data_IF_529208211398
#
_entry.id   IF_529208211398
#
_cell.length_a   1.000
_cell.length_b   1.000
_cell.length_c   1.000
_cell.angle_alpha   90.00
_cell.angle_beta   90.00
_cell.angle_gamma   90.00
#
_symmetry.space_group_name_H-M   'P 1'
#
loop_
_entity.id
_entity.type
_entity.pdbx_description
1 polymer ?
#
# COMPACT_ATOMS: atom_id res chain seq x y z
N UNK A 1 -53.95 6.73 -25.70
CA UNK A 1 -52.52 7.16 -26.69
C UNK A 1 -51.16 8.03 -25.34
N UNK A 2 -52.34 9.05 -24.80
CA UNK A 2 -51.49 9.97 -24.17
C UNK A 2 -50.70 9.20 -22.54
N UNK A 3 -51.08 8.46 -21.84
CA UNK A 3 -50.82 7.38 -20.86
C UNK A 3 -50.06 6.22 -21.56
N UNK A 4 -49.63 6.24 -22.38
CA UNK A 4 -48.55 5.18 -22.85
C UNK A 4 -47.20 5.71 -23.14
N UNK A 5 -47.29 6.87 -23.62
CA UNK A 5 -46.28 7.81 -23.67
C UNK A 5 -45.81 7.78 -22.40
N UNK A 6 -46.64 8.27 -21.23
CA UNK A 6 -45.91 8.65 -20.24
C UNK A 6 -45.31 7.26 -19.49
N UNK A 7 -45.58 5.96 -19.73
CA UNK A 7 -45.36 4.95 -19.52
C UNK A 7 -43.86 4.45 -19.98
N UNK A 8 -43.88 5.21 -21.32
CA UNK A 8 -42.59 4.68 -22.04
C UNK A 8 -41.46 5.96 -21.20
N UNK A 9 -41.76 6.69 -21.13
CA UNK A 9 -40.73 8.23 -20.52
C UNK A 9 -40.54 7.29 -19.35
N UNK A 10 -41.10 6.70 -18.29
CA UNK A 10 -40.80 6.30 -16.93
C UNK A 10 -40.00 4.90 -16.85
N UNK A 11 -40.19 4.40 -17.77
CA UNK A 11 -39.30 3.05 -17.91
C UNK A 11 -37.92 3.38 -18.26
N UNK A 12 -37.92 4.68 -19.40
CA UNK A 12 -36.34 4.96 -19.66
C UNK A 12 -35.65 5.58 -18.96
N UNK A 13 -36.37 6.38 -17.77
CA UNK A 13 -36.06 7.09 -16.87
C UNK A 13 -35.26 6.03 -15.49
N UNK A 14 -36.52 4.98 -15.68
CA UNK A 14 -35.93 3.80 -14.33
C UNK A 14 -34.92 3.19 -15.32
N UNK A 15 -34.62 2.90 -16.57
CA UNK A 15 -33.62 2.45 -16.93
C UNK A 15 -32.27 2.87 -16.99
N UNK A 16 -32.11 4.41 -17.08
CA UNK A 16 -31.06 5.51 -16.53
C UNK A 16 -30.61 5.23 -15.43
N UNK A 17 -31.73 5.24 -14.43
CA UNK A 17 -31.56 5.24 -13.07
C UNK A 17 -30.67 4.13 -12.49
N UNK A 18 -30.80 2.62 -12.84
CA UNK A 18 -30.55 1.38 -12.69
C UNK A 18 -28.56 1.43 -13.13
N UNK A 19 -28.55 2.38 -14.10
CA UNK A 19 -27.45 2.10 -14.51
C UNK A 19 -26.38 2.78 -13.74
N UNK A 20 -26.12 2.95 -12.45
CA UNK A 20 -25.83 3.46 -10.87
C UNK A 20 -25.45 2.31 -10.11
N UNK A 21 -25.12 1.34 -10.45
CA UNK A 21 -24.51 0.12 -9.76
C UNK A 21 -23.65 0.95 -9.27
N UNK A 22 -23.32 0.78 -7.86
CA UNK A 22 -21.83 0.98 -6.92
C UNK A 22 -21.60 -0.68 -7.40
N UNK A 23 -21.42 -0.58 -8.10
CA UNK A 23 -20.07 -2.06 -7.62
C UNK A 23 -18.78 -1.44 -7.48
N UNK A 24 -18.94 -1.81 -6.12
CA UNK A 24 -17.84 -1.62 -5.40
C UNK A 24 -17.14 -3.04 -5.88
N UNK A 25 -16.63 -3.42 -7.14
CA UNK A 25 -16.02 -4.52 -7.71
C UNK A 25 -14.76 -4.22 -6.54
N UNK A 26 -14.47 -5.11 -5.59
CA UNK A 26 -13.20 -5.31 -5.13
C UNK A 26 -12.48 -6.16 -6.35
N UNK A 27 -12.16 -4.61 -7.12
CA UNK A 27 -10.94 -5.02 -7.60
C UNK A 27 -9.63 -4.73 -6.86
N UNK A 28 -9.56 -6.22 -6.45
CA UNK A 28 -8.19 -5.89 -5.56
C UNK A 28 -7.13 -5.41 -6.36
N UNK A 29 -7.21 -3.92 -6.65
CA UNK A 29 -6.14 -3.44 -7.83
C UNK A 29 -5.17 -3.28 -6.65
N UNK A 30 -3.62 -4.52 -7.36
CA UNK A 30 -2.63 -4.19 -6.57
C UNK A 30 -2.22 -2.99 -6.60
N UNK A 31 -2.46 -1.89 -5.40
CA UNK A 31 -2.28 -0.56 -5.56
C UNK A 31 -0.84 -0.75 -4.85
N UNK A 32 -0.07 -0.52 -6.03
CA UNK A 32 1.30 -0.63 -6.44
C UNK A 32 1.63 0.93 -5.74
N UNK A 33 1.52 1.34 -5.05
CA UNK A 33 1.84 2.89 -4.16
C UNK A 33 3.40 2.83 -4.46
N UNK A 34 3.71 3.72 -5.78
CA UNK A 34 5.48 3.66 -5.91
C UNK A 34 5.87 4.29 -4.20
N UNK A 35 5.72 3.14 -3.33
CA UNK A 35 6.28 3.95 -1.98
C UNK A 35 7.89 3.98 -2.61
N UNK A 36 7.94 5.77 -1.91
CA UNK A 36 9.51 6.74 -2.15
C UNK A 36 10.03 5.90 -0.35
N UNK A 37 11.33 5.59 -0.86
CA UNK A 37 12.24 4.55 -0.15
C UNK A 37 12.30 5.48 0.99
N UNK A 38 12.29 5.31 2.38
CA UNK A 38 12.91 6.39 3.61
C UNK A 38 14.62 6.51 3.54
N UNK A 39 14.55 7.40 4.02
CA UNK A 39 15.62 8.58 4.19
C UNK A 39 16.60 8.16 5.18
N UNK A 40 17.97 8.54 5.29
CA UNK A 40 18.75 8.01 6.92
C UNK A 40 18.12 8.66 7.78
N UNK A 41 17.55 7.59 8.77
CA UNK A 41 17.41 8.19 10.15
C UNK A 41 15.61 8.41 10.44
N UNK A 42 15.18 7.86 9.19
CA UNK A 42 13.49 7.59 8.89
C UNK A 42 13.33 6.09 9.76
N UNK A 43 12.08 6.39 10.10
CA UNK A 43 11.72 4.88 10.56
C UNK A 43 11.39 4.18 9.66
N UNK A 44 11.50 2.57 9.74
CA UNK A 44 11.48 1.59 9.12
C UNK A 44 11.05 0.37 9.67
N UNK A 45 10.35 -0.87 9.04
CA UNK A 45 10.08 -2.30 9.29
C UNK A 45 10.82 -3.23 8.89
N UNK A 46 11.07 -2.38 7.42
CA UNK A 46 11.90 -3.53 6.13
C UNK A 46 13.01 -3.34 5.95
N UNK A 47 14.05 -3.69 5.35
CA UNK A 47 15.27 -2.96 4.62
C UNK A 47 15.12 -2.55 4.07
N UNK A 48 13.56 -3.14 2.75
CA UNK A 48 13.17 -2.52 1.34
C UNK A 48 12.58 -1.07 1.44
N UNK A 49 12.04 -0.67 2.95
CA UNK A 49 11.43 -0.08 3.14
C UNK A 49 13.06 1.54 3.11
N UNK A 50 14.07 1.32 3.14
CA UNK A 50 15.15 2.07 3.50
C UNK A 50 15.52 2.01 1.93
N UNK A 51 15.74 3.91 1.20
CA UNK A 51 17.01 3.77 0.14
C UNK A 51 18.29 3.08 0.16
N UNK A 52 18.87 2.44 1.31
CA UNK A 52 20.01 2.32 1.95
C UNK A 52 19.54 0.78 1.85
N UNK A 53 18.78 0.23 1.77
CA UNK A 53 18.31 -1.02 1.76
C UNK A 53 19.01 -1.57 3.46
N UNK A 54 18.88 -0.73 4.42
CA UNK A 54 19.28 -1.37 5.38
C UNK A 54 18.28 -0.53 6.89
N UNK A 55 17.50 -1.28 7.39
CA UNK A 55 16.80 -1.05 8.20
C UNK A 55 17.93 -1.41 9.57
N UNK A 56 18.08 -0.46 10.60
CA UNK A 56 18.35 -1.01 11.78
C UNK A 56 18.28 -0.47 13.02
N UNK A 57 17.75 -1.43 13.48
CA UNK A 57 16.84 -1.55 14.92
C UNK A 57 18.05 -1.70 15.84
N UNK A 58 17.83 -0.30 17.20
CA UNK A 58 18.37 -0.19 18.43
C UNK A 58 16.90 -0.62 19.72
N UNK A 59 17.11 -1.69 20.08
CA UNK A 59 15.99 -2.14 20.98
C UNK A 59 14.44 -2.19 20.90
N UNK A 60 13.53 -0.94 20.66
CA UNK A 60 12.34 -0.94 19.99
C UNK A 60 12.08 0.19 19.26
N UNK A 61 13.47 0.65 18.67
CA UNK A 61 12.99 2.04 17.12
C UNK A 61 14.04 1.12 16.54
N UNK A 62 13.09 1.28 15.25
CA UNK A 62 13.87 0.58 13.85
C UNK A 62 14.14 1.94 13.02
N UNK A 63 15.54 2.34 12.53
CA UNK A 63 15.27 3.56 11.65
C UNK A 63 16.61 2.89 10.23
N UNK A 64 16.47 4.02 9.25
CA UNK A 64 17.33 3.23 7.99
C UNK A 64 18.28 4.46 8.18
N UNK A 65 19.49 3.14 8.68
CA UNK A 65 20.75 3.24 8.66
C UNK A 65 21.99 2.97 7.25
N UNK A 66 23.14 3.57 7.83
CA UNK A 66 23.93 3.22 6.36
C UNK A 66 24.82 1.73 6.23
N UNK A 67 24.77 1.24 4.79
CA UNK A 67 25.35 0.35 4.52
C UNK A 67 26.58 -0.22 5.33
N UNK A 68 26.87 -1.50 6.18
CA UNK A 68 27.61 -1.15 6.73
C UNK A 68 29.43 -1.85 5.60
N UNK A 69 30.12 -1.34 5.89
CA UNK A 69 31.47 -2.08 5.22
C UNK A 69 31.23 -3.75 5.65
N UNK A 70 32.08 -4.12 4.72
CA UNK A 70 32.09 -5.93 4.89
C UNK A 70 32.45 -6.10 6.01
N UNK A 71 33.73 -5.77 6.51
CA UNK A 71 34.55 -5.98 7.56
C UNK A 71 33.65 -5.39 8.85
N UNK A 72 32.60 -4.73 9.16
CA UNK A 72 31.83 -4.29 9.84
C UNK A 72 30.24 -5.15 10.08
N UNK A 73 30.24 -5.88 8.71
CA UNK A 73 28.83 -6.83 8.95
C UNK A 73 28.80 -7.79 9.86
N UNK A 74 29.89 -8.55 10.55
CA UNK A 74 29.77 -9.42 11.69
C UNK A 74 29.34 -8.63 12.94
N UNK A 75 29.46 -7.77 13.15
CA UNK A 75 28.53 -6.50 14.61
C UNK A 75 27.21 -6.96 13.86
N UNK A 76 26.78 -6.27 12.55
CA UNK A 76 25.31 -6.84 12.43
C UNK A 76 24.44 -7.98 12.21
N UNK A 77 25.70 -9.11 11.87
CA UNK A 77 24.73 -10.69 12.30
C UNK A 77 24.78 -10.81 13.26
N UNK A 78 25.47 -10.74 14.52
CA UNK A 78 25.80 -10.65 15.89
C UNK A 78 24.79 -10.62 16.39
N UNK A 79 24.08 -9.48 15.65
CA UNK A 79 22.69 -9.18 16.75
C UNK A 79 20.90 -9.53 15.97
N UNK A 80 21.01 -10.25 14.90
CA UNK A 80 20.04 -11.21 14.68
C UNK A 80 18.86 -11.98 15.72
N UNK A 81 18.46 -11.74 16.63
CA UNK A 81 17.26 -12.07 17.33
C UNK A 81 16.16 -11.47 16.45
N UNK A 82 15.43 -12.86 15.45
CA UNK A 82 14.44 -12.67 15.03
C UNK A 82 13.63 -13.95 15.70
N UNK A 83 12.63 -13.54 16.34
CA UNK A 83 11.86 -14.21 17.14
C UNK A 83 11.30 -15.53 17.08
N UNK A 84 11.45 -16.17 18.46
CA UNK A 84 10.84 -17.57 18.49
C UNK A 84 10.28 -17.74 19.75
#
# INVERSE_FOLDING_TARGET
MKRSIFCITIFLILTVLTCGDETKEIVQEHHIQKRSCNSLGEECTKDIDCCSVQCVCASYDCKCGRRPRPSQLRKYFAKRTCGT
#
